data_IF_808565804265
#
_entry.id   IF_808565804265
#
_cell.length_a   1.000
_cell.length_b   1.000
_cell.length_c   1.000
_cell.angle_alpha   90.00
_cell.angle_beta   90.00
_cell.angle_gamma   90.00
#
_symmetry.space_group_name_H-M   'P 1'
#
loop_
_entity.id
_entity.type
_entity.pdbx_description
1 polymer ?
#
# COMPACT_ATOMS: atom_id res chain seq x y z
N UNK A 1 -18.99 18.33 -15.56
CA UNK A 1 -18.91 17.18 -16.20
C UNK A 1 -19.11 16.72 -14.70
N UNK A 2 -20.73 16.12 -14.42
CA UNK A 2 -21.29 15.63 -13.39
C UNK A 2 -21.07 13.46 -13.70
N UNK A 3 -20.07 13.04 -13.71
CA UNK A 3 -19.81 11.43 -13.80
C UNK A 3 -21.04 11.18 -12.99
N UNK A 4 -21.71 9.95 -13.92
CA UNK A 4 -22.99 9.49 -12.88
C UNK A 4 -22.26 8.68 -11.73
N UNK A 5 -22.72 8.70 -10.69
CA UNK A 5 -22.17 7.64 -9.79
C UNK A 5 -22.03 6.90 -9.44
N UNK A 6 -22.75 5.80 -10.41
CA UNK A 6 -21.76 5.06 -10.51
C UNK A 6 -20.57 4.31 -11.46
N UNK A 7 -20.19 5.58 -12.08
CA UNK A 7 -19.28 5.30 -12.81
C UNK A 7 -17.97 5.61 -11.34
N UNK A 8 -18.41 6.60 -10.55
CA UNK A 8 -17.16 6.79 -9.85
C UNK A 8 -16.85 6.12 -8.95
N UNK A 9 -18.07 5.27 -8.57
CA UNK A 9 -17.84 3.79 -7.78
C UNK A 9 -17.13 2.73 -8.25
N UNK A 10 -17.24 2.64 -9.59
CA UNK A 10 -16.75 1.72 -10.42
C UNK A 10 -15.34 1.74 -10.59
N UNK A 11 -14.90 3.01 -10.98
CA UNK A 11 -13.41 3.57 -11.04
C UNK A 11 -12.44 3.27 -9.61
N UNK A 12 -13.21 3.60 -8.37
CA UNK A 12 -12.36 3.29 -7.31
C UNK A 12 -12.20 1.85 -6.62
N UNK A 13 -13.78 1.18 -6.58
CA UNK A 13 -13.43 -0.01 -6.71
C UNK A 13 -12.29 -0.77 -7.89
N UNK A 14 -11.98 -0.46 -8.92
CA UNK A 14 -11.27 -0.95 -9.89
C UNK A 14 -9.36 -0.51 -9.29
N UNK A 15 -9.28 0.82 -8.54
CA UNK A 15 -8.64 1.03 -7.94
C UNK A 15 -8.10 0.04 -6.95
N UNK A 16 -8.81 -0.20 -6.03
CA UNK A 16 -8.77 -0.86 -4.84
C UNK A 16 -8.69 -2.34 -5.34
N UNK A 17 -8.84 -2.97 -6.43
CA UNK A 17 -8.93 -3.70 -6.44
C UNK A 17 -7.38 -4.43 -7.30
N UNK A 18 -7.03 -3.48 -7.90
CA UNK A 18 -5.76 -3.19 -8.42
C UNK A 18 -4.63 -3.42 -7.72
N UNK A 19 -4.84 -1.90 -6.00
CA UNK A 19 -4.38 -2.06 -5.19
C UNK A 19 -3.80 -3.67 -4.22
N UNK A 20 -5.04 -3.96 -4.08
CA UNK A 20 -5.50 -5.60 -3.48
C UNK A 20 -4.10 -6.52 -4.04
N UNK A 21 -4.73 -6.79 -5.60
CA UNK A 21 -3.76 -7.87 -6.19
C UNK A 21 -2.75 -7.80 -6.34
N UNK A 22 -1.54 -5.89 -6.59
CA UNK A 22 -0.58 -5.72 -6.47
C UNK A 22 -0.04 -6.34 -5.07
N UNK A 23 -0.89 -5.76 -3.91
CA UNK A 23 -0.26 -6.05 -2.51
C UNK A 23 -0.50 -7.68 -2.27
N UNK A 24 -0.73 -9.02 -2.72
CA UNK A 24 -0.92 -10.01 -2.65
C UNK A 24 0.24 -10.50 -3.24
N UNK A 25 0.58 -9.89 -4.48
CA UNK A 25 1.92 -10.23 -5.43
C UNK A 25 3.19 -10.14 -5.08
N UNK A 26 3.10 -8.83 -4.25
CA UNK A 26 4.23 -8.74 -3.57
C UNK A 26 4.33 -9.24 -2.13
N UNK A 27 3.16 -9.63 -1.72
CA UNK A 27 3.44 -10.40 -0.46
C UNK A 27 3.54 -11.98 -0.52
N UNK A 28 3.07 -12.01 -1.44
CA UNK A 28 3.55 -13.77 -2.06
C UNK A 28 5.44 -13.42 -2.73
N UNK A 29 5.30 -12.53 -3.22
CA UNK A 29 7.12 -12.49 -3.51
C UNK A 29 8.07 -12.56 -2.34
N UNK A 30 7.46 -11.92 -1.33
CA UNK A 30 7.98 -11.21 -0.17
C UNK A 30 7.76 -12.51 0.82
N UNK A 31 6.73 -13.29 1.07
CA UNK A 31 6.96 -14.58 1.74
C UNK A 31 8.08 -15.87 1.29
N UNK A 32 8.44 -15.96 0.18
CA UNK A 32 9.90 -16.76 -0.35
C UNK A 32 11.37 -16.21 -0.17
N UNK A 33 10.97 -15.22 0.81
CA UNK A 33 12.52 -14.66 1.56
C UNK A 33 12.45 -14.61 3.07
N UNK A 34 13.35 -15.50 3.45
CA UNK A 34 13.41 -16.01 4.90
C UNK A 34 13.89 -14.49 5.86
N UNK A 35 13.20 -13.43 6.32
CA UNK A 35 12.72 -12.67 7.23
C UNK A 35 11.52 -12.61 8.20
N UNK A 36 12.20 -12.11 9.30
CA UNK A 36 11.42 -11.78 10.59
C UNK A 36 9.63 -11.15 9.91
N UNK A 37 8.79 -11.93 10.05
CA UNK A 37 7.32 -11.40 9.95
C UNK A 37 6.93 -10.10 9.54
N UNK A 38 8.14 -8.98 10.62
CA UNK A 38 7.50 -7.56 10.86
C UNK A 38 8.07 -6.72 10.02
N UNK A 39 9.16 -7.48 9.59
CA UNK A 39 10.13 -6.72 8.36
C UNK A 39 9.48 -7.25 7.35
N UNK A 40 8.84 -7.91 7.10
CA UNK A 40 8.12 -8.93 5.85
C UNK A 40 7.31 -8.05 5.97
N UNK A 41 6.27 -7.11 6.56
CA UNK A 41 5.27 -6.09 6.88
C UNK A 41 5.67 -5.27 6.31
N UNK A 42 6.75 -4.43 6.46
CA UNK A 42 7.44 -3.32 6.80
C UNK A 42 7.84 -3.38 4.84
N UNK A 43 8.83 -4.06 4.57
CA UNK A 43 8.95 -4.16 3.59
C UNK A 43 7.96 -4.44 2.13
N UNK A 44 6.26 -5.40 2.90
CA UNK A 44 5.47 -5.11 2.21
C UNK A 44 4.63 -3.70 1.54
N UNK A 45 4.50 -2.97 2.86
CA UNK A 45 3.99 -1.10 2.63
C UNK A 45 5.03 -0.60 1.59
N UNK A 46 6.39 -0.80 1.63
CA UNK A 46 7.53 -0.03 1.24
C UNK A 46 7.32 -0.37 -0.28
N UNK A 47 7.27 -1.48 -1.01
CA UNK A 47 7.32 -2.21 -2.24
C UNK A 47 5.96 -1.78 -2.82
N UNK A 48 4.48 -2.10 -2.37
CA UNK A 48 3.49 -1.72 -2.91
C UNK A 48 3.74 -0.14 -2.84
N UNK A 49 4.19 0.60 -1.57
CA UNK A 49 4.32 2.30 -2.35
C UNK A 49 5.05 2.34 -3.78
N UNK A 50 6.19 1.77 -3.85
CA UNK A 50 7.21 2.16 -4.64
C UNK A 50 6.67 1.63 -6.10
N UNK A 51 5.83 0.06 -5.86
CA UNK A 51 5.26 -0.40 -7.22
C UNK A 51 4.21 0.87 -7.53
N UNK A 52 3.07 0.92 -7.00
CA UNK A 52 2.45 2.23 -7.01
C UNK A 52 2.70 3.38 -7.72
N UNK A 53 3.11 4.01 -7.18
CA UNK A 53 4.00 4.99 -7.62
C UNK A 53 4.94 5.22 -8.89
N UNK A 54 5.36 3.96 -9.22
CA UNK A 54 5.59 3.75 -10.55
C UNK A 54 5.10 3.55 -11.66
N UNK A 55 3.76 2.55 -10.99
CA UNK A 55 2.93 2.21 -11.96
C UNK A 55 1.51 3.88 -12.38
N UNK A 56 1.59 4.32 -11.31
CA UNK A 56 0.84 5.89 -11.75
C UNK A 56 1.90 6.68 -12.54
N UNK A 57 3.06 6.81 -12.11
CA UNK A 57 4.49 7.30 -13.70
C UNK A 57 3.91 6.84 -14.66
N UNK A 58 4.05 5.69 -15.10
CA UNK A 58 4.20 5.42 -16.22
C UNK A 58 2.47 5.23 -17.17
N UNK A 59 1.01 5.01 -16.26
CA UNK A 59 0.25 5.66 -16.73
C UNK A 59 0.18 6.92 -17.15
N UNK A 60 0.42 7.95 -16.12
CA UNK A 60 0.36 9.10 -16.50
C UNK A 60 1.07 9.86 -16.65
N UNK A 61 2.51 9.80 -17.26
CA UNK A 61 3.44 10.29 -17.48
C UNK A 61 3.73 11.50 -16.69
N UNK A 62 2.97 11.54 -15.69
CA UNK A 62 3.15 13.02 -14.78
C UNK A 62 4.54 12.13 -14.01
N UNK A 63 5.74 12.68 -13.60
CA UNK A 63 6.48 12.98 -12.30
C UNK A 63 5.91 14.07 -10.96
N UNK A 64 5.24 13.48 -10.10
CA UNK A 64 4.55 13.96 -9.13
C UNK A 64 5.94 14.70 -8.08
N UNK A 65 7.18 13.86 -8.56
CA UNK A 65 8.52 14.78 -7.86
C UNK A 65 9.32 15.12 -8.49
N UNK A 66 9.27 16.47 -8.50
CA UNK A 66 10.80 17.00 -9.39
C UNK A 66 11.85 16.65 -8.79
N UNK A 67 11.90 16.62 -7.45
CA UNK A 67 13.14 15.96 -6.96
C UNK A 67 12.94 14.61 -5.81
N UNK A 68 14.23 14.05 -6.03
CA UNK A 68 14.07 12.67 -5.25
C UNK A 68 14.05 12.89 -3.78
N UNK A 69 14.41 13.95 -3.34
CA UNK A 69 14.24 14.45 -1.58
C UNK A 69 12.89 14.78 -1.38
N UNK A 70 12.13 15.38 -2.41
CA UNK A 70 10.22 14.76 -2.22
C UNK A 70 9.92 13.72 -2.42
N UNK A 71 10.32 13.04 -3.05
CA UNK A 71 10.18 11.35 -3.14
C UNK A 71 10.54 10.58 -1.40
N UNK A 72 11.96 10.85 -1.19
CA UNK A 72 12.38 10.71 -0.02
C UNK A 72 11.44 10.97 1.78
N UNK A 73 10.88 12.00 1.48
CA UNK A 73 9.43 12.99 2.30
C UNK A 73 8.48 12.43 2.22
N UNK A 74 7.85 12.06 1.65
CA UNK A 74 6.64 11.46 0.97
C UNK A 74 6.76 10.07 1.62
N UNK A 75 8.04 9.04 1.03
CA UNK A 75 8.01 7.82 1.57
C UNK A 75 8.33 7.82 2.82
N UNK A 76 8.81 8.49 3.47
CA UNK A 76 8.95 8.41 4.89
C UNK A 76 7.91 9.01 5.75
N UNK A 77 7.16 9.76 4.95
CA UNK A 77 6.01 9.61 5.70
C UNK A 77 5.11 8.96 5.90
N UNK A 78 4.95 8.21 4.61
CA UNK A 78 4.01 6.93 4.33
C UNK A 78 4.06 5.35 5.06
N UNK A 79 5.83 5.60 5.53
CA UNK A 79 6.16 4.82 6.18
C UNK A 79 6.08 5.03 7.90
N UNK A 80 5.79 5.83 8.05
CA UNK A 80 5.21 6.86 9.58
C UNK A 80 4.10 5.91 9.76
N UNK A 81 3.51 6.40 8.94
CA UNK A 81 1.67 5.94 9.26
C UNK A 81 1.75 4.09 8.78
N UNK A 82 2.41 3.47 7.72
CA UNK A 82 2.40 2.30 8.03
C UNK A 82 2.98 2.04 9.11
N UNK A 83 4.18 2.22 9.83
CA UNK A 83 4.26 1.77 11.00
C UNK A 83 3.52 1.92 12.38
N UNK A 84 2.21 2.77 12.47
CA UNK A 84 1.41 3.19 13.10
C UNK A 84 0.31 1.97 12.87
N UNK A 85 0.38 1.74 11.53
CA UNK A 85 -0.58 -0.21 10.88
C UNK A 85 -0.10 -0.91 11.65
N UNK A 86 1.55 -1.43 11.59
CA UNK A 86 2.10 -2.79 11.37
C UNK A 86 1.63 -2.62 12.91
N UNK A 87 1.81 -1.48 14.13
CA UNK A 87 1.38 -1.48 15.34
C UNK A 87 0.30 -1.55 15.71
N UNK A 88 -1.12 -1.52 15.18
CA UNK A 88 -2.07 -2.34 15.42
C UNK A 88 -2.52 -3.44 15.11
N UNK A 89 -1.58 -4.16 14.06
CA UNK A 89 -1.79 -5.45 13.71
C UNK A 89 -0.99 -6.16 14.90
N UNK A 90 0.09 -5.65 15.32
CA UNK A 90 0.64 -6.35 16.46
C UNK A 90 -0.60 -6.32 17.39
N UNK A 91 -1.40 -5.64 17.95
CA UNK A 91 -2.29 -5.32 18.85
C UNK A 91 -3.48 -6.60 18.68
N UNK A 92 -3.61 -6.57 17.43
CA UNK A 92 -4.74 -7.34 17.05
C UNK A 92 -4.56 -9.26 17.34
N UNK A 93 -3.26 -9.45 16.82
CA UNK A 93 -2.65 -10.80 16.99
C UNK A 93 -2.09 -11.18 18.20
N UNK A 94 -2.05 -10.10 19.15
CA UNK A 94 -1.23 -10.01 20.66
C UNK A 94 -2.26 -10.41 21.54
N UNK A 95 -3.57 -9.42 21.28
CA UNK A 95 -4.85 -9.22 22.09
C UNK A 95 -6.07 -9.72 21.87
N UNK A 96 -6.24 -9.86 20.31
CA UNK A 96 -7.82 -10.45 20.36
C UNK A 96 -7.40 -11.74 19.43
N UNK A 97 -6.47 -12.11 19.07
CA UNK A 97 -6.12 -13.80 18.32
C UNK A 97 -6.82 -13.54 17.08
N UNK A 98 -6.60 -12.68 16.70
CA UNK A 98 -7.76 -12.39 15.36
C UNK A 98 -6.93 -12.72 14.38
N UNK A 99 -6.82 -12.91 12.80
CA UNK A 99 -6.10 -13.10 11.97
C UNK A 99 -6.93 -11.79 10.82
N UNK A 100 -5.03 -10.74 10.65
CA UNK A 100 -5.06 -9.95 9.92
C UNK A 100 -4.76 -10.75 8.39
N UNK A 101 -5.53 -9.94 7.36
CA UNK A 101 -4.94 -10.24 6.02
C UNK A 101 -4.50 -9.56 6.03
N UNK A 102 -3.22 -9.06 5.59
CA UNK A 102 -1.93 -8.37 5.56
C UNK A 102 -2.14 -7.48 4.14
N UNK A 103 -2.07 -8.33 2.99
CA UNK A 103 -2.75 -7.38 2.08
C UNK A 103 -3.89 -6.49 1.84
N UNK A 104 -4.67 -6.45 2.34
CA UNK A 104 -5.67 -6.10 2.58
C UNK A 104 -5.36 -4.82 3.34
N UNK A 105 -4.56 -4.37 4.35
CA UNK A 105 -4.20 -3.37 5.24
C UNK A 105 -3.13 -2.37 4.29
N UNK A 106 -2.29 -3.07 3.58
CA UNK A 106 -1.43 -2.74 2.64
C UNK A 106 -1.93 -2.11 1.67
N UNK A 107 -2.79 -2.49 1.10
CA UNK A 107 -3.58 -1.88 -0.34
C UNK A 107 -4.27 -0.89 0.05
N UNK A 108 -5.28 -0.88 1.45
CA UNK A 108 -5.81 -0.09 2.30
C UNK A 108 -5.46 1.15 2.59
N UNK A 109 -3.93 1.17 2.82
CA UNK A 109 -3.20 2.22 3.20
C UNK A 109 -2.72 3.29 1.81
N UNK A 110 -2.34 2.21 1.04
CA UNK A 110 -2.00 2.45 -0.57
C UNK A 110 -2.77 3.39 -1.29
N UNK A 111 -3.97 3.20 -1.06
CA UNK A 111 -5.23 3.57 -1.55
C UNK A 111 -5.54 4.88 -0.68
N UNK A 112 -5.84 5.20 0.30
CA UNK A 112 -6.24 6.14 1.52
C UNK A 112 -4.62 7.30 0.85
N UNK A 113 -3.55 6.69 0.90
CA UNK A 113 -2.43 7.68 0.78
C UNK A 113 -2.42 8.62 -0.87
N UNK A 114 -2.65 9.34 -0.89
CA UNK A 114 -2.67 9.97 -2.22
C UNK A 114 -3.93 9.65 -3.21
#
# INVERSE_FOLDING_TARGET
MHEKPSQEFRRSLMRMITLLVLALFVYRGLALVVANYWLLLALGFLVVKIARDILFWMITRKNPFFFFEDYLKDTAQYMLVAAIGIGIVYLILTYVGGMVWEPVLIAALAWVWR
#
